data_IF_429611076148
#
_entry.id   IF_429611076148
#
_cell.length_a   1.000
_cell.length_b   1.000
_cell.length_c   1.000
_cell.angle_alpha   90.00
_cell.angle_beta   90.00
_cell.angle_gamma   90.00
#
_symmetry.space_group_name_H-M   'P 1'
#
loop_
_entity.id
_entity.type
_entity.pdbx_description
1 polymer ?
#
# COMPACT_ATOMS: atom_id res chain seq x y z
N UNK A 1 -11.05 7.25 -16.91
CA UNK A 1 -10.63 7.40 -15.77
C UNK A 1 -11.60 7.87 -14.68
N UNK A 2 -11.26 7.46 -13.38
CA UNK A 2 -12.05 8.35 -12.74
C UNK A 2 -11.17 9.99 -12.43
N UNK A 3 -12.25 10.78 -12.20
CA UNK A 3 -12.05 12.06 -12.48
C UNK A 3 -10.87 12.46 -11.38
N UNK A 4 -11.14 11.94 -10.35
CA UNK A 4 -10.01 12.35 -9.24
C UNK A 4 -8.46 11.33 -9.07
N UNK A 5 -8.34 10.87 -10.26
CA UNK A 5 -6.95 9.53 -10.27
C UNK A 5 -6.92 11.08 -11.56
N UNK A 6 -7.56 11.31 -12.48
CA UNK A 6 -6.74 12.33 -13.49
C UNK A 6 -5.79 13.35 -13.18
N UNK A 7 -6.96 13.96 -11.84
CA UNK A 7 -6.77 14.79 -11.00
C UNK A 7 -5.28 14.87 -10.53
N UNK A 8 -5.16 14.18 -9.72
CA UNK A 8 -3.67 13.36 -8.98
C UNK A 8 -2.55 13.55 -9.99
N UNK A 9 -2.88 12.46 -11.37
CA UNK A 9 -1.93 12.64 -12.34
C UNK A 9 -1.72 13.84 -13.22
N UNK A 10 -2.18 14.81 -13.13
CA UNK A 10 -2.07 16.18 -13.64
C UNK A 10 -1.40 17.26 -12.43
N UNK A 11 -1.85 16.93 -11.09
CA UNK A 11 -1.22 17.65 -10.05
C UNK A 11 -1.20 16.80 -8.68
N UNK A 12 0.37 15.95 -8.89
CA UNK A 12 1.10 15.20 -8.19
C UNK A 12 1.12 15.82 -6.89
N UNK A 13 1.07 16.68 -6.78
CA UNK A 13 1.73 17.74 -5.23
C UNK A 13 0.07 17.92 -4.78
N UNK A 14 -1.05 17.60 -5.02
CA UNK A 14 -2.54 17.50 -4.54
C UNK A 14 -2.88 16.54 -3.80
N UNK A 15 -1.45 15.63 -3.77
CA UNK A 15 -2.45 14.08 -3.12
C UNK A 15 -2.86 14.57 -1.65
N UNK A 16 -3.89 13.99 -1.14
CA UNK A 16 -3.91 14.00 0.25
C UNK A 16 -3.07 13.48 1.25
N UNK A 17 -2.66 14.04 2.40
CA UNK A 17 -1.80 13.44 3.27
C UNK A 17 -2.75 11.96 4.14
N UNK A 18 -2.41 10.99 4.26
CA UNK A 18 -2.73 10.05 4.93
C UNK A 18 -2.66 10.23 6.65
N UNK A 19 -3.53 10.03 7.23
CA UNK A 19 -3.42 10.33 8.49
C UNK A 19 -2.72 9.42 8.86
N UNK A 20 -1.61 9.94 9.89
CA UNK A 20 -0.49 8.88 10.59
C UNK A 20 -0.79 7.26 10.69
N UNK A 21 -2.63 7.37 11.72
CA UNK A 21 -2.83 6.14 12.14
C UNK A 21 -3.04 5.30 11.30
N UNK A 22 -4.03 5.61 10.23
CA UNK A 22 -4.66 5.06 8.89
C UNK A 22 -3.54 4.84 7.99
N UNK A 23 -2.53 5.02 8.36
CA UNK A 23 -0.96 4.20 7.66
C UNK A 23 -0.50 3.48 8.50
N UNK A 24 -0.24 3.67 10.14
CA UNK A 24 0.11 2.75 10.54
C UNK A 24 -0.79 1.10 10.99
N UNK A 25 -2.18 1.38 10.89
CA UNK A 25 -2.99 0.06 10.71
C UNK A 25 -2.66 -0.21 9.07
N UNK A 26 -2.72 0.09 8.26
CA UNK A 26 -2.32 -0.58 6.83
C UNK A 26 -1.12 -0.92 6.55
N UNK A 27 -0.18 -0.22 6.88
CA UNK A 27 1.41 -0.94 7.59
C UNK A 27 1.13 -1.95 7.98
N UNK A 28 0.44 -2.62 9.44
CA UNK A 28 0.45 -3.47 10.12
C UNK A 28 -0.19 -4.62 9.26
N UNK A 29 -1.58 -4.03 8.40
CA UNK A 29 -1.69 -5.34 7.68
C UNK A 29 -1.55 -6.00 6.43
N UNK A 30 -0.31 -5.05 5.95
CA UNK A 30 0.18 -5.47 4.82
C UNK A 30 1.42 -5.97 5.02
N UNK A 31 1.94 -6.18 6.15
CA UNK A 31 3.83 -6.63 6.46
C UNK A 31 2.73 -8.36 6.22
N UNK A 32 4.21 -8.86 6.03
CA UNK A 32 3.93 -10.06 5.81
C UNK A 32 3.74 -11.58 6.37
N UNK A 33 4.36 -11.26 7.87
CA UNK A 33 3.82 -11.95 8.93
C UNK A 33 2.14 -12.48 9.26
N UNK A 34 1.96 -10.49 9.11
CA UNK A 34 0.03 -10.85 9.67
C UNK A 34 -0.35 -11.42 7.87
N UNK A 35 0.01 -11.58 6.80
CA UNK A 35 -0.53 -11.81 5.83
C UNK A 35 -0.98 -12.99 5.74
N UNK A 36 0.49 -14.09 6.05
CA UNK A 36 0.92 -15.44 6.27
C UNK A 36 -0.48 -16.11 7.32
N UNK A 37 -0.31 -15.29 8.52
CA UNK A 37 -1.41 -16.00 8.84
C UNK A 37 -3.15 -15.52 8.94
N UNK A 38 -3.68 -14.64 7.96
CA UNK A 38 -4.68 -14.12 7.57
C UNK A 38 -5.46 -14.28 6.03
N UNK A 39 -4.47 -14.71 5.41
CA UNK A 39 -5.00 -14.60 3.88
C UNK A 39 -4.18 -15.47 3.14
N UNK A 40 -2.36 -15.85 3.37
CA UNK A 40 -1.68 -17.37 2.69
C UNK A 40 -2.62 -18.25 3.36
N UNK A 41 -2.96 -18.13 4.28
CA UNK A 41 -3.64 -19.69 4.71
C UNK A 41 -4.97 -20.14 4.13
N UNK A 42 -5.62 -19.18 3.70
CA UNK A 42 -7.00 -19.03 3.14
C UNK A 42 -6.95 -19.38 1.65
N UNK A 43 -5.82 -18.79 0.99
CA UNK A 43 -5.53 -19.17 -0.94
C UNK A 43 -4.50 -20.46 -0.59
N UNK A 44 -3.95 -21.10 0.20
CA UNK A 44 -3.60 -22.64 0.34
C UNK A 44 -4.88 -23.31 0.02
N UNK A 45 -5.88 -23.04 1.52
CA UNK A 45 -6.71 -24.10 1.70
C UNK A 45 -8.25 -24.01 0.30
N UNK A 46 -7.99 -22.77 -0.31
CA UNK A 46 -8.78 -22.73 -1.53
C UNK A 46 -7.91 -23.03 -2.98
N UNK A 47 -6.68 -23.84 -2.29
CA UNK A 47 -6.01 -24.83 -3.79
C UNK A 47 -5.40 -23.84 -4.90
N UNK A 48 -5.17 -22.44 -4.29
CA UNK A 48 -4.32 -21.83 -5.09
C UNK A 48 -3.09 -22.15 -5.05
N UNK A 49 -2.15 -22.06 -6.17
CA UNK A 49 -0.39 -22.07 -6.39
C UNK A 49 0.35 -21.52 -5.77
N UNK A 50 1.30 -21.62 -5.32
CA UNK A 50 2.90 -20.60 -4.54
C UNK A 50 2.81 -19.48 -5.41
N UNK A 51 3.08 -19.59 -6.51
CA UNK A 51 3.06 -18.72 -7.63
C UNK A 51 2.02 -16.92 -7.46
N UNK A 52 0.63 -17.86 -7.68
CA UNK A 52 -0.32 -16.97 -7.04
C UNK A 52 -0.35 -15.82 -6.18
N UNK A 53 -0.05 -17.27 -4.77
CA UNK A 53 0.03 -16.20 -3.80
C UNK A 53 0.99 -15.44 -3.26
N UNK A 54 2.46 -15.79 -4.37
CA UNK A 54 3.48 -14.91 -3.97
C UNK A 54 3.28 -13.61 -4.89
N UNK A 55 2.25 -13.52 -5.96
CA UNK A 55 1.44 -12.22 -6.49
C UNK A 55 0.85 -11.83 -5.62
N UNK A 56 0.06 -12.24 -4.91
CA UNK A 56 -1.10 -11.90 -3.58
C UNK A 56 0.40 -10.95 -2.84
N UNK A 57 1.07 -11.55 -2.24
CA UNK A 57 2.12 -10.82 -1.36
C UNK A 57 2.65 -10.01 -1.99
N UNK A 58 3.11 -9.79 -3.08
CA UNK A 58 3.92 -8.57 -3.45
C UNK A 58 3.04 -7.63 -4.27
N UNK A 59 1.80 -7.97 -4.33
CA UNK A 59 0.89 -6.51 -4.40
C UNK A 59 0.69 -6.37 -3.21
N UNK A 60 0.54 -6.31 -2.17
CA UNK A 60 0.86 -6.02 -0.76
C UNK A 60 1.87 -5.00 -0.20
N UNK A 61 3.02 -5.81 -1.17
CA UNK A 61 4.68 -5.24 -0.48
C UNK A 61 4.43 -4.01 -1.57
N UNK A 62 3.64 -3.82 -2.67
CA UNK A 62 3.89 -3.06 -2.88
C UNK A 62 2.96 -1.83 -2.79
N UNK A 63 1.91 -1.82 -2.55
CA UNK A 63 1.00 -1.35 -1.18
C UNK A 63 1.51 -0.91 -0.20
N UNK A 64 1.86 -1.35 1.04
CA UNK A 64 3.03 -0.76 1.74
C UNK A 64 4.04 -0.10 1.72
N UNK A 65 4.63 -0.42 0.12
CA UNK A 65 6.13 0.71 -0.63
C UNK A 65 5.33 2.19 -0.57
N UNK A 66 3.85 1.80 -1.45
CA UNK A 66 3.34 3.36 -2.09
C UNK A 66 3.03 4.35 -0.70
N UNK A 67 2.55 3.42 0.36
CA UNK A 67 2.55 4.56 1.78
C UNK A 67 3.51 5.16 2.41
N UNK A 68 4.87 4.34 2.38
CA UNK A 68 6.51 4.97 2.08
C UNK A 68 6.35 6.35 1.82
N UNK A 69 6.26 6.35 0.23
CA UNK A 69 6.51 7.29 -0.92
C UNK A 69 5.87 8.37 -0.35
N UNK A 70 4.66 7.74 -0.23
CA UNK A 70 3.48 9.34 0.17
C UNK A 70 4.21 10.00 1.72
N UNK A 71 4.89 9.02 2.56
CA UNK A 71 5.35 9.59 3.89
C UNK A 71 6.55 10.78 3.41
N UNK A 72 7.07 10.05 2.63
CA UNK A 72 8.79 10.44 2.37
C UNK A 72 8.37 11.69 1.18
N UNK A 73 7.51 12.29 0.27
CA UNK A 73 7.09 13.38 -0.58
C UNK A 73 7.03 14.16 0.64
N UNK A 74 5.51 14.15 1.72
CA UNK A 74 5.31 14.91 2.47
C UNK A 74 6.33 15.47 3.67
N UNK A 75 7.58 14.62 3.58
CA UNK A 75 8.56 15.00 4.30
C UNK A 75 9.18 16.11 3.53
N UNK A 76 9.80 15.64 2.28
CA UNK A 76 10.41 16.73 1.29
C UNK A 76 9.28 17.85 0.69
N UNK A 77 8.60 17.91 0.77
CA UNK A 77 7.57 19.10 0.87
C UNK A 77 7.92 20.03 1.76
N UNK A 78 7.63 19.30 3.18
CA UNK A 78 7.90 20.47 4.67
C UNK A 78 9.02 20.78 4.86
N UNK A 79 10.21 20.32 4.17
CA UNK A 79 11.66 20.51 4.50
C UNK A 79 12.37 21.52 3.22
N UNK A 80 11.11 21.84 2.65
CA UNK A 80 12.14 22.42 1.03
C UNK A 80 11.06 24.08 1.21
N UNK A 81 10.23 24.38 1.98
CA UNK A 81 9.47 25.55 2.61
C UNK A 81 10.83 26.35 3.84
#
# INVERSE_FOLDING_TARGET
MLKPIEHILNNPNDLPDVPRAVKEYLQSRYNADFLYQSEVRKLREAGHSEEFISGVLYGHHMASRVLDEMEGRQRALKEGD
#
